data_IF_843973325863
#
_entry.id   IF_843973325863
#
_cell.length_a   1.000
_cell.length_b   1.000
_cell.length_c   1.000
_cell.angle_alpha   90.00
_cell.angle_beta   90.00
_cell.angle_gamma   90.00
#
_symmetry.space_group_name_H-M   'P 1'
#
loop_
_entity.id
_entity.type
_entity.pdbx_description
1 polymer ?
#
# COMPACT_ATOMS: atom_id res chain seq x y z
N UNK A 1 2.96 11.53 -9.63
CA UNK A 1 1.86 12.09 -8.76
C UNK A 1 1.20 13.17 -8.83
N UNK A 2 0.29 13.31 -8.20
CA UNK A 2 -0.69 14.53 -8.26
C UNK A 2 0.05 16.14 -7.95
N UNK A 3 1.11 16.16 -7.27
CA UNK A 3 2.12 16.83 -7.07
C UNK A 3 2.88 17.46 -8.37
N UNK A 4 3.05 16.37 -9.24
CA UNK A 4 3.93 17.40 -10.80
C UNK A 4 3.42 17.63 -11.69
N UNK A 5 4.09 18.82 -12.52
CA UNK A 5 3.04 19.26 -13.63
C UNK A 5 2.80 18.28 -14.25
N UNK A 6 1.59 17.87 -15.15
CA UNK A 6 1.22 17.12 -16.09
C UNK A 6 0.03 17.45 -17.21
N UNK A 7 -0.28 17.38 -18.06
CA UNK A 7 -1.41 17.28 -19.71
C UNK A 7 -2.12 16.37 -19.66
N UNK A 8 -3.22 16.75 -19.10
CA UNK A 8 -4.19 15.58 -18.99
C UNK A 8 -4.48 14.93 -20.42
N UNK A 9 -4.25 13.50 -20.43
CA UNK A 9 -4.75 12.84 -21.57
C UNK A 9 -3.09 12.71 -22.12
N UNK A 10 -2.02 13.38 -22.10
CA UNK A 10 -0.46 13.15 -22.50
C UNK A 10 0.16 12.54 -21.82
N UNK A 11 0.90 11.30 -22.40
CA UNK A 11 2.35 10.80 -21.55
C UNK A 11 3.27 11.51 -20.90
N UNK A 12 2.91 11.64 -19.63
CA UNK A 12 4.17 12.13 -18.47
C UNK A 12 5.56 12.13 -19.09
N UNK A 13 6.25 13.02 -19.17
CA UNK A 13 7.94 13.02 -20.40
C UNK A 13 8.63 13.20 -18.60
N UNK A 14 9.95 12.47 -18.80
CA UNK A 14 10.76 12.85 -17.49
C UNK A 14 11.13 13.96 -17.17
N UNK A 15 11.37 15.28 -18.00
CA UNK A 15 11.19 16.17 -17.14
C UNK A 15 10.46 17.14 -16.41
N UNK A 16 8.84 16.42 -17.35
CA UNK A 16 7.73 17.06 -16.63
C UNK A 16 7.90 15.94 -14.88
N UNK A 17 8.07 14.84 -14.15
CA UNK A 17 8.38 14.28 -13.70
C UNK A 17 9.33 15.08 -11.76
N UNK A 18 9.96 16.08 -12.66
CA UNK A 18 11.06 16.66 -11.72
C UNK A 18 10.27 17.97 -11.92
N UNK A 19 8.92 18.82 -12.51
CA UNK A 19 8.04 19.98 -12.36
C UNK A 19 7.22 19.84 -11.01
N UNK A 20 7.75 20.10 -9.74
CA UNK A 20 6.84 19.92 -8.87
C UNK A 20 5.93 21.38 -8.32
N UNK A 21 4.73 20.99 -8.28
CA UNK A 21 3.60 21.92 -8.01
C UNK A 21 3.80 21.97 -6.32
N UNK A 22 4.47 23.03 -5.90
CA UNK A 22 4.89 23.23 -4.57
C UNK A 22 3.29 23.49 -3.97
N UNK A 23 2.59 24.15 -4.40
CA UNK A 23 1.10 24.36 -3.51
C UNK A 23 0.90 22.85 -3.19
N UNK A 24 0.51 22.14 -4.00
CA UNK A 24 -0.05 20.79 -3.52
C UNK A 24 0.92 20.23 -2.50
N UNK A 25 2.39 20.74 -2.44
CA UNK A 25 3.91 20.04 -1.59
C UNK A 25 2.95 20.46 -0.48
N UNK A 26 2.64 22.11 -0.24
CA UNK A 26 2.46 22.68 1.24
C UNK A 26 0.99 22.00 1.45
N UNK A 27 0.03 21.78 0.87
CA UNK A 27 -1.36 21.37 1.00
C UNK A 27 -0.66 19.87 1.90
N UNK A 28 -0.39 19.05 1.20
CA UNK A 28 0.54 18.25 1.88
C UNK A 28 1.22 17.85 3.52
N UNK A 29 1.91 18.67 3.39
CA UNK A 29 2.51 19.40 4.49
C UNK A 29 1.64 19.79 5.61
N UNK A 30 0.62 20.77 5.12
CA UNK A 30 -0.35 21.36 6.43
C UNK A 30 -1.06 20.26 6.75
N UNK A 31 -1.64 18.82 5.45
CA UNK A 31 -2.06 17.62 6.72
C UNK A 31 -1.60 17.05 7.59
N UNK A 32 -0.14 16.75 7.08
CA UNK A 32 0.88 15.86 8.15
C UNK A 32 0.67 16.63 9.23
N UNK A 33 0.87 17.86 9.73
CA UNK A 33 1.04 19.39 10.55
C UNK A 33 -0.36 19.00 11.27
N UNK A 34 -1.22 18.83 10.71
CA UNK A 34 -2.89 18.95 11.23
C UNK A 34 -3.12 17.30 11.79
N UNK A 35 -2.92 16.42 11.45
CA UNK A 35 -2.65 14.81 11.90
C UNK A 35 -1.87 14.39 12.94
N UNK A 36 -0.66 15.48 12.93
CA UNK A 36 0.53 15.49 14.67
C UNK A 36 0.30 15.91 15.33
N UNK A 37 -0.95 17.32 15.01
CA UNK A 37 -1.70 17.66 16.32
C UNK A 37 -2.33 17.15 17.23
N UNK A 38 -3.38 16.22 16.99
CA UNK A 38 -3.91 15.04 16.55
C UNK A 38 -3.28 14.00 17.14
N UNK A 39 -2.00 14.08 17.40
CA UNK A 39 -0.94 12.69 17.88
C UNK A 39 -1.03 11.36 16.82
N UNK A 40 -1.46 12.04 15.45
CA UNK A 40 -1.02 11.23 14.56
C UNK A 40 -0.47 10.65 14.03
N UNK A 41 0.71 9.42 13.41
CA UNK A 41 1.64 9.50 12.79
C UNK A 41 1.33 9.49 11.43
N UNK A 42 2.17 10.11 10.64
CA UNK A 42 1.52 10.50 8.98
C UNK A 42 2.67 9.41 7.98
N UNK A 43 2.39 8.34 7.18
CA UNK A 43 3.13 7.34 6.68
C UNK A 43 3.17 8.38 5.64
N UNK A 44 4.34 8.93 4.47
CA UNK A 44 3.98 9.03 3.17
C UNK A 44 4.46 8.33 2.27
N UNK A 45 3.31 7.83 1.55
CA UNK A 45 3.68 6.68 0.37
C UNK A 45 3.34 7.44 -1.38
N UNK A 46 4.53 7.49 -1.45
CA UNK A 46 4.21 7.36 -3.19
C UNK A 46 3.45 5.86 -3.86
N UNK A 47 2.41 6.82 -3.70
CA UNK A 47 1.48 5.97 -4.57
C UNK A 47 1.33 5.68 -6.27
N UNK A 48 2.19 6.71 -6.88
CA UNK A 48 2.53 6.34 -8.49
C UNK A 48 3.92 7.29 -7.90
N UNK A 49 4.52 6.43 -8.70
CA UNK A 49 6.33 6.81 -9.32
C UNK A 49 6.53 7.27 -10.52
N UNK A 50 7.51 8.39 -10.84
CA UNK A 50 7.94 8.00 -12.01
C UNK A 50 8.43 6.70 -12.91
N UNK A 51 7.91 6.52 -13.80
CA UNK A 51 7.69 4.91 -14.42
C UNK A 51 6.97 3.81 -13.95
N UNK A 52 6.28 4.13 -13.05
CA UNK A 52 5.87 2.81 -11.90
C UNK A 52 4.47 3.25 -11.37
N UNK A 53 3.41 2.57 -11.42
CA UNK A 53 2.10 2.54 -10.99
C UNK A 53 1.87 1.15 -10.83
N UNK A 54 1.07 0.70 -9.85
CA UNK A 54 0.55 -0.39 -9.91
C UNK A 54 -0.53 -0.39 -10.50
N UNK A 55 -1.52 0.26 -10.69
CA UNK A 55 -2.19 0.47 -12.08
C UNK A 55 -2.21 0.46 -13.14
N UNK A 56 -2.77 -0.13 -14.07
CA UNK A 56 -2.23 0.08 -15.38
C UNK A 56 -2.92 1.69 -16.18
N UNK A 57 -2.01 1.86 -17.21
CA UNK A 57 -2.75 2.86 -18.24
C UNK A 57 -2.46 4.11 -17.35
N UNK A 58 -1.13 4.42 -17.42
CA UNK A 58 -0.22 5.80 -17.18
C UNK A 58 0.25 6.26 -18.22
N UNK A 59 0.60 5.01 -19.23
CA UNK A 59 1.36 5.66 -20.76
C UNK A 59 2.69 6.07 -20.41
N UNK A 60 3.51 5.98 -19.52
CA UNK A 60 4.93 6.52 -19.13
C UNK A 60 5.77 5.54 -20.31
N UNK A 61 6.57 6.72 -21.07
CA UNK A 61 7.54 6.09 -21.68
C UNK A 61 8.75 5.86 -21.11
N UNK A 62 9.13 5.70 -20.16
CA UNK A 62 9.84 4.92 -19.06
C UNK A 62 9.72 4.05 -17.91
N UNK A 63 10.30 3.51 -17.23
CA UNK A 63 10.08 2.17 -16.50
C UNK A 63 11.25 2.54 -15.04
N UNK A 64 10.34 2.98 -14.02
CA UNK A 64 11.35 2.17 -12.75
C UNK A 64 12.40 1.59 -12.82
N UNK A 65 11.90 0.36 -13.32
CA UNK A 65 12.57 -0.76 -12.79
C UNK A 65 13.66 -1.32 -13.72
N UNK A 66 13.70 -0.46 -14.95
CA UNK A 66 14.84 -0.48 -16.10
C UNK A 66 15.83 1.31 -16.49
N UNK A 67 14.82 2.30 -16.28
CA UNK A 67 15.48 3.43 -16.77
C UNK A 67 15.78 3.97 -15.96
N UNK A 68 17.26 4.63 -15.69
CA UNK A 68 18.11 5.37 -14.60
C UNK A 68 17.25 6.83 -14.42
N UNK A 69 16.60 7.64 -15.82
CA UNK A 69 15.81 8.55 -15.88
C UNK A 69 14.86 8.38 -14.80
N UNK A 70 14.07 7.10 -14.69
CA UNK A 70 13.13 6.90 -13.82
C UNK A 70 13.72 7.53 -12.42
N UNK A 71 14.81 6.29 -11.77
CA UNK A 71 15.36 6.13 -10.95
C UNK A 71 15.57 7.25 -10.42
N UNK A 72 16.12 8.06 -11.34
CA UNK A 72 17.13 9.27 -10.70
C UNK A 72 15.78 10.50 -10.78
N UNK A 73 14.58 10.72 -11.08
CA UNK A 73 13.26 11.44 -10.78
C UNK A 73 12.86 10.55 -9.62
N UNK A 74 12.97 9.38 -9.04
CA UNK A 74 12.41 9.18 -8.02
C UNK A 74 13.11 9.35 -6.72
N UNK A 75 14.49 9.50 -6.98
CA UNK A 75 15.40 10.11 -5.99
C UNK A 75 14.97 11.50 -5.78
N UNK A 76 15.20 11.96 -6.85
CA UNK A 76 14.71 13.41 -6.64
C UNK A 76 13.74 13.59 -5.98
N UNK A 77 12.15 13.00 -6.17
CA UNK A 77 11.01 13.54 -5.27
C UNK A 77 11.15 13.00 -3.89
N UNK A 78 12.10 12.01 -3.47
CA UNK A 78 12.09 11.59 -1.96
C UNK A 78 13.27 12.42 -1.29
N UNK A 79 14.20 12.87 -1.81
CA UNK A 79 15.20 14.08 -1.66
C UNK A 79 14.24 15.51 -1.19
N UNK A 80 13.32 15.98 -2.18
CA UNK A 80 12.63 17.11 -1.31
C UNK A 80 11.68 16.58 -0.89
N UNK A 81 11.06 15.63 -0.63
CA UNK A 81 10.27 15.04 0.88
C UNK A 81 11.33 15.23 1.92
N UNK A 82 12.35 14.61 1.38
CA UNK A 82 12.94 14.79 3.21
C UNK A 82 13.48 16.41 3.38
N UNK A 83 14.05 17.13 2.88
CA UNK A 83 14.23 18.46 2.37
C UNK A 83 13.04 19.38 3.40
N UNK A 84 11.81 19.10 2.58
CA UNK A 84 10.66 19.26 3.36
C UNK A 84 9.88 18.72 4.69
N UNK A 85 10.47 17.54 5.32
CA UNK A 85 10.22 16.98 6.63
C UNK A 85 11.46 17.25 7.53
N UNK A 86 12.15 17.84 6.87
CA UNK A 86 14.09 17.25 7.88
C UNK A 86 13.82 17.82 9.46
N UNK A 87 12.63 18.83 10.00
CA UNK A 87 12.96 19.42 10.81
C UNK A 87 11.43 18.82 11.81
N UNK A 88 10.97 17.42 11.15
CA UNK A 88 9.84 17.03 11.87
C UNK A 88 10.37 15.63 12.38
N UNK A 89 10.02 15.29 13.65
CA UNK A 89 10.41 13.98 14.33
C UNK A 89 9.90 12.77 13.32
N UNK A 90 10.77 11.54 13.24
CA UNK A 90 10.45 10.29 12.65
C UNK A 90 9.78 9.56 13.22
N UNK A 91 9.12 10.11 14.58
CA UNK A 91 7.91 9.15 14.91
C UNK A 91 7.05 10.28 14.79
N UNK A 92 6.75 10.98 14.13
CA UNK A 92 5.44 11.67 13.52
C UNK A 92 5.42 11.84 12.12
N UNK A 93 6.45 11.70 10.86
CA UNK A 93 6.64 11.41 9.86
C UNK A 93 7.56 9.86 9.37
N UNK A 94 6.82 8.89 8.62
CA UNK A 94 7.92 8.18 7.94
C UNK A 94 7.71 8.19 6.38
N UNK A 95 8.65 7.57 5.92
CA UNK A 95 8.45 7.58 4.27
C UNK A 95 8.30 5.99 3.77
N UNK A 96 7.34 5.63 3.41
CA UNK A 96 6.70 4.43 2.65
C UNK A 96 7.26 4.46 1.00
N UNK A 97 8.28 3.73 0.25
CA UNK A 97 8.99 4.03 -0.42
C UNK A 97 8.28 4.24 -1.72
N UNK A 98 7.49 3.38 -1.94
CA UNK A 98 6.61 3.14 -3.07
C UNK A 98 5.38 2.00 -3.16
N UNK A 99 4.06 2.25 -3.32
CA UNK A 99 2.81 1.32 -3.37
C UNK A 99 3.17 0.08 -4.18
N UNK A 100 3.15 -0.62 -3.45
CA UNK A 100 2.67 -2.11 -4.34
C UNK A 100 3.70 -2.47 -5.36
N UNK A 101 5.36 -2.69 -5.62
CA UNK A 101 6.05 -3.39 -5.87
C UNK A 101 5.46 -4.25 -6.48
N UNK A 102 5.61 -4.23 -7.95
CA UNK A 102 6.03 -5.52 -9.16
C UNK A 102 6.50 -5.05 -10.74
N UNK A 103 6.59 -6.34 -11.12
CA UNK A 103 6.92 -6.59 -12.52
C UNK A 103 5.63 -6.86 -12.91
N UNK A 104 5.33 -5.84 -14.28
CA UNK A 104 4.47 -6.05 -15.28
C UNK A 104 4.95 -6.08 -16.01
N UNK A 105 4.34 -7.19 -17.01
CA UNK A 105 4.68 -7.32 -18.89
C UNK A 105 4.75 -6.33 -19.83
N UNK A 106 3.16 -5.67 -19.75
CA UNK A 106 2.52 -4.59 -20.06
C UNK A 106 2.11 -3.49 -19.40
N UNK A 107 2.70 -2.41 -19.02
CA UNK A 107 2.52 -1.51 -18.06
C UNK A 107 1.13 -0.80 -18.71
N UNK A 108 0.44 -1.00 -19.60
CA UNK A 108 -0.75 -0.43 -20.30
C UNK A 108 -1.86 -1.44 -19.70
N UNK A 109 -1.38 -3.05 -19.52
CA UNK A 109 -2.59 -3.80 -19.57
C UNK A 109 -2.99 -4.16 -17.98
N UNK A 110 -3.97 -3.74 -17.60
CA UNK A 110 -3.98 -4.19 -15.64
C UNK A 110 -4.73 -5.72 -15.93
N UNK A 111 -4.50 -6.17 -17.00
CA UNK A 111 -4.55 -8.23 -16.64
C UNK A 111 -3.26 -8.50 -17.45
N UNK A 112 -2.15 -8.00 -18.03
CA UNK A 112 -1.00 -8.34 -18.59
C UNK A 112 -0.55 -8.96 -17.19
N UNK A 113 0.31 -9.98 -17.48
CA UNK A 113 1.29 -10.68 -16.74
C UNK A 113 2.20 -9.88 -15.49
N UNK A 114 1.77 -10.42 -14.62
CA UNK A 114 2.58 -9.74 -13.31
C UNK A 114 3.48 -10.46 -12.49
N UNK A 115 4.48 -10.44 -11.64
CA UNK A 115 4.95 -10.95 -10.28
C UNK A 115 6.20 -10.10 -9.90
N UNK A 116 6.79 -10.41 -8.88
CA UNK A 116 8.11 -9.51 -8.22
C UNK A 116 8.78 -9.14 -9.14
N UNK A 117 9.43 -7.94 -8.52
CA UNK A 117 10.52 -7.56 -9.11
C UNK A 117 11.74 -7.66 -8.68
N UNK A 118 12.57 -8.34 -9.76
CA UNK A 118 14.19 -8.83 -9.38
C UNK A 118 14.45 -8.74 -8.10
N UNK A 119 14.94 -9.25 -7.23
CA UNK A 119 15.31 -9.00 -5.72
C UNK A 119 16.98 -7.84 -5.85
N UNK A 120 17.84 -8.05 -6.63
CA UNK A 120 18.46 -7.04 -6.81
C UNK A 120 18.62 -5.41 -7.59
N UNK A 121 17.71 -5.40 -8.56
CA UNK A 121 16.97 -4.45 -8.98
C UNK A 121 16.18 -3.76 -8.06
N UNK A 122 15.35 -4.04 -7.19
CA UNK A 122 14.24 -3.40 -5.83
C UNK A 122 15.42 -2.70 -4.88
N UNK A 123 16.32 -3.99 -4.54
CA UNK A 123 17.76 -3.52 -3.66
C UNK A 123 18.78 -2.39 -3.84
N UNK A 124 18.89 -2.08 -4.87
CA UNK A 124 19.36 -1.18 -5.58
C UNK A 124 18.69 0.08 -5.24
N UNK A 125 17.33 0.11 -6.01
CA UNK A 125 16.76 1.53 -5.72
C UNK A 125 16.13 1.72 -4.49
N UNK A 126 15.52 0.67 -3.96
CA UNK A 126 15.53 0.93 -2.54
C UNK A 126 16.83 1.39 -1.62
N UNK A 127 18.00 0.76 -1.48
CA UNK A 127 19.37 1.19 -1.10
C UNK A 127 19.63 2.52 -1.68
N UNK A 128 19.34 3.34 -2.82
CA UNK A 128 19.97 4.75 -3.84
C UNK A 128 18.86 5.34 -2.30
N UNK A 129 17.42 5.43 -2.57
CA UNK A 129 16.34 5.96 -2.42
C UNK A 129 16.69 6.41 -0.47
N UNK A 130 16.98 5.99 -0.52
CA UNK A 130 17.41 5.56 2.07
C UNK A 130 18.67 6.35 1.51
N UNK A 131 19.92 6.05 0.82
CA UNK A 131 20.97 6.57 0.95
C UNK A 131 20.70 8.55 0.73
N UNK A 132 19.93 8.87 -0.17
CA UNK A 132 19.19 10.16 -0.29
C UNK A 132 18.29 10.62 0.62
N UNK A 133 17.58 10.24 1.02
CA UNK A 133 17.15 10.33 2.32
C UNK A 133 17.71 10.80 3.91
N UNK A 134 18.83 9.86 4.14
CA UNK A 134 19.77 10.05 5.17
C UNK A 134 20.40 10.55 5.12
N UNK A 135 20.83 10.99 3.75
CA UNK A 135 21.59 12.16 3.99
C UNK A 135 21.08 13.55 4.16
N UNK A 136 19.98 14.03 4.12
CA UNK A 136 19.32 14.94 4.55
C UNK A 136 18.63 14.67 6.03
N UNK A 137 17.86 13.53 6.22
CA UNK A 137 17.42 13.13 7.86
C UNK A 137 17.82 11.92 8.32
N UNK A 138 19.15 11.54 8.78
CA UNK A 138 19.50 10.45 9.02
C UNK A 138 19.05 9.15 10.01
N UNK A 139 18.52 10.10 10.49
CA UNK A 139 17.35 8.82 11.71
C UNK A 139 15.49 9.13 10.82
N UNK A 140 15.35 9.53 9.70
CA UNK A 140 14.33 9.20 9.11
C UNK A 140 13.96 7.35 9.11
N UNK A 141 12.57 7.28 10.10
CA UNK A 141 12.23 5.82 9.55
C UNK A 141 11.53 5.87 7.86
N UNK A 142 12.20 4.45 6.86
CA UNK A 142 11.73 4.57 5.99
C UNK A 142 11.06 2.48 5.87
N UNK A 143 9.90 3.08 5.10
CA UNK A 143 9.43 1.61 4.75
C UNK A 143 9.25 1.11 3.31
N UNK A 144 9.50 -0.14 3.14
CA UNK A 144 9.49 -0.31 1.54
C UNK A 144 8.50 -1.63 1.47
N UNK A 145 7.22 -1.25 0.54
CA UNK A 145 6.29 -1.97 0.18
C UNK A 145 6.84 -3.50 -0.07
N UNK A 146 6.24 -4.81 0.08
CA UNK A 146 6.79 -5.97 0.29
C UNK A 146 6.47 -6.40 -1.49
N UNK A 147 7.50 -6.75 -2.17
CA UNK A 147 7.46 -7.20 -3.63
C UNK A 147 5.97 -7.90 -4.03
N UNK A 148 5.71 -8.09 -5.11
CA UNK A 148 4.83 -8.52 -5.44
C UNK A 148 3.02 -8.43 -5.47
N UNK A 149 3.31 -6.80 -5.24
CA UNK A 149 1.77 -5.98 -4.84
C UNK A 149 1.82 -6.07 -2.82
N UNK A 150 2.68 -6.33 -2.34
CA UNK A 150 2.89 -6.18 -1.12
C UNK A 150 2.52 -7.83 -0.32
N UNK A 151 2.65 -9.16 -1.43
CA UNK A 151 2.57 -10.30 -0.92
C UNK A 151 3.64 -11.17 -0.76
N UNK A 152 4.82 -10.51 -0.69
CA UNK A 152 6.10 -11.08 -0.94
C UNK A 152 7.20 -10.43 0.05
N UNK A 153 7.79 -10.84 1.59
CA UNK A 153 8.50 -10.12 1.70
C UNK A 153 10.13 -9.99 0.70
N UNK A 154 10.88 -8.76 1.02
CA UNK A 154 11.80 -8.45 0.46
C UNK A 154 13.32 -8.61 0.91
N UNK A 155 13.56 -10.28 1.27
CA UNK A 155 15.26 -10.19 2.23
C UNK A 155 16.43 -9.31 1.68
N UNK A 156 16.45 -8.96 0.83
CA UNK A 156 17.43 -8.11 0.17
C UNK A 156 17.66 -7.32 0.54
N UNK A 157 16.29 -6.80 1.39
CA UNK A 157 16.50 -5.31 1.90
C UNK A 157 16.83 -5.61 3.82
N UNK A 158 17.19 -6.43 4.41
CA UNK A 158 16.98 -6.81 5.99
C UNK A 158 18.23 -5.95 6.47
N UNK A 159 19.37 -6.05 5.78
CA UNK A 159 20.86 -5.40 5.84
C UNK A 159 20.77 -3.73 5.85
N UNK A 160 19.94 -3.30 5.05
CA UNK A 160 19.55 -1.96 5.00
C UNK A 160 18.99 -0.53 6.05
N UNK A 161 18.50 -1.28 7.01
CA UNK A 161 17.62 -0.54 8.27
C UNK A 161 16.12 -0.12 7.51
N UNK A 162 15.67 -1.18 6.81
CA UNK A 162 14.56 -0.41 6.09
C UNK A 162 13.53 -1.22 6.23
N UNK A 163 12.26 -0.60 6.89
CA UNK A 163 11.52 -1.58 7.68
C UNK A 163 10.55 -2.23 6.46
N UNK A 164 9.53 -2.80 6.34
CA UNK A 164 8.27 -3.35 5.59
C UNK A 164 7.15 -3.26 6.01
N UNK A 165 6.33 -3.52 4.64
CA UNK A 165 5.21 -3.67 4.56
C UNK A 165 4.21 -4.62 3.71
N UNK A 166 3.85 -5.20 4.36
CA UNK A 166 2.38 -5.95 3.74
C UNK A 166 1.71 -6.02 3.65
N UNK A 167 0.39 -6.33 2.79
CA UNK A 167 -0.76 -6.31 2.75
C UNK A 167 -1.86 -7.55 3.35
N UNK A 168 -2.87 -6.72 3.69
CA UNK A 168 -4.25 -7.34 4.21
C UNK A 168 -5.22 -7.93 2.92
N UNK A 169 -4.90 -8.23 2.02
CA UNK A 169 -5.40 -8.59 0.69
C UNK A 169 -5.83 -9.94 0.21
N UNK A 170 -4.85 -10.79 0.94
CA UNK A 170 -4.96 -12.57 0.66
C UNK A 170 -6.09 -13.36 1.38
N UNK A 171 -6.79 -13.97 0.75
CA UNK A 171 -6.90 -14.16 -0.54
C UNK A 171 -8.23 -13.18 -1.12
N UNK A 172 -7.28 -12.90 -2.73
CA UNK A 172 -7.80 -11.69 -3.54
C UNK A 172 -9.38 -12.54 -3.96
N UNK A 173 -9.87 -12.82 -3.84
CA UNK A 173 -11.22 -13.91 -4.54
C UNK A 173 -11.97 -12.96 -2.98
N UNK A 174 -11.58 -13.63 -1.57
CA UNK A 174 -12.43 -12.60 -0.76
C UNK A 174 -12.31 -10.88 -0.76
N UNK A 175 -10.82 -10.19 -0.26
CA UNK A 175 -10.66 -9.12 0.09
C UNK A 175 -11.08 -8.67 -1.75
N UNK A 176 -11.25 -9.13 -2.63
CA UNK A 176 -11.61 -8.10 -3.90
C UNK A 176 -13.01 -8.44 -4.97
N UNK A 177 -13.17 -9.97 -4.28
CA UNK A 177 -15.32 -10.09 -4.73
C UNK A 177 -15.34 -9.18 -5.79
N UNK A 178 -15.57 -9.31 -7.21
CA UNK A 178 -16.49 -8.78 -8.03
C UNK A 178 -15.56 -7.40 -8.39
N UNK A 179 -14.02 -7.15 -7.76
CA UNK A 179 -13.75 -5.43 -8.12
C UNK A 179 -13.55 -5.72 -9.89
N UNK A 180 -13.69 -4.91 -10.42
CA UNK A 180 -13.51 -4.50 -11.65
C UNK A 180 -12.29 -4.89 -12.66
N UNK A 181 -11.34 -4.14 -11.44
CA UNK A 181 -9.87 -3.92 -11.77
C UNK A 181 -8.90 -5.31 -11.66
N UNK A 182 -9.50 -5.86 -10.95
CA UNK A 182 -8.96 -7.16 -10.48
C UNK A 182 -9.84 -8.63 -11.67
N UNK A 183 -10.88 -8.44 -11.70
CA UNK A 183 -11.77 -9.53 -12.21
C UNK A 183 -12.03 -9.11 -13.60
N UNK A 184 -11.56 -9.48 -14.98
CA UNK A 184 -11.84 -9.06 -16.15
C UNK A 184 -13.64 -9.14 -16.90
N UNK A 185 -13.89 -10.72 -15.62
CA UNK A 185 -15.04 -10.42 -15.78
C UNK A 185 -16.22 -10.93 -14.22
N UNK A 186 -16.72 -9.74 -13.41
CA UNK A 186 -16.23 -9.66 -11.98
C UNK A 186 -17.75 -11.18 -11.55
N UNK A 187 -19.14 -11.25 -13.14
CA UNK A 187 -19.32 -12.08 -12.58
C UNK A 187 -19.08 -13.34 -12.39
N UNK A 188 -17.88 -13.97 -12.80
CA UNK A 188 -17.23 -15.08 -12.73
C UNK A 188 -16.60 -14.86 -11.28
N UNK A 189 -16.35 -14.45 -10.70
CA UNK A 189 -15.58 -14.08 -9.47
C UNK A 189 -16.35 -15.25 -8.44
N UNK A 190 -15.92 -16.59 -7.95
CA UNK A 190 -16.62 -17.21 -7.55
C UNK A 190 -17.03 -16.66 -5.79
N UNK A 191 -18.03 -17.45 -5.24
CA UNK A 191 -18.63 -16.50 -4.33
C UNK A 191 -17.59 -16.91 -2.93
N UNK A 192 -17.32 -15.90 -2.22
CA UNK A 192 -16.60 -15.62 -1.41
C UNK A 192 -17.34 -16.82 0.23
N UNK A 193 -16.00 -17.81 1.27
CA UNK A 193 -16.84 -17.73 2.17
C UNK A 193 -15.10 -18.01 2.82
N UNK A 194 -15.75 -18.38 4.35
CA UNK A 194 -14.67 -18.04 5.55
C UNK A 194 -14.81 -18.67 6.80
N UNK A 195 -14.45 -19.63 7.38
CA UNK A 195 -13.60 -20.23 6.46
C UNK A 195 -14.44 -21.02 5.33
N UNK A 196 -13.68 -21.56 4.76
CA UNK A 196 -14.31 -22.51 3.20
C UNK A 196 -13.50 -22.87 2.30
N UNK A 197 -14.20 -23.96 1.39
CA UNK A 197 -14.04 -24.39 0.24
C UNK A 197 -14.26 -23.55 -1.15
N UNK A 198 -13.31 -22.64 -1.91
CA UNK A 198 -13.46 -22.17 -2.72
C UNK A 198 -12.62 -22.58 -4.15
N UNK A 199 -13.32 -23.10 -5.16
CA UNK A 199 -12.53 -23.72 -6.01
C UNK A 199 -12.05 -24.80 -5.68
N UNK A 200 -12.14 -25.96 -4.78
CA UNK A 200 -11.99 -26.96 -4.40
C UNK A 200 -10.69 -26.83 -3.32
N UNK A 201 -10.45 -25.81 -3.25
CA UNK A 201 -9.25 -25.24 -2.23
C UNK A 201 -9.84 -25.00 -1.08
N UNK A 202 -8.98 -25.63 0.03
CA UNK A 202 -9.84 -25.18 1.56
C UNK A 202 -8.84 -23.76 2.05
N UNK A 203 -9.98 -22.98 2.29
CA UNK A 203 -9.14 -21.36 2.72
C UNK A 203 -9.47 -21.73 4.24
N UNK A 204 -8.78 -21.03 4.94
CA UNK A 204 -9.08 -20.27 6.74
C UNK A 204 -8.00 -20.11 7.21
N UNK A 205 -7.92 -20.24 8.37
CA UNK A 205 -7.02 -19.05 9.16
C UNK A 205 -5.39 -20.07 8.72
N UNK A 206 -5.23 -21.22 8.76
CA UNK A 206 -4.03 -21.83 8.92
C UNK A 206 -3.36 -21.27 7.47
N UNK A 207 -4.05 -20.75 5.93
CA UNK A 207 -3.84 -20.61 5.01
C UNK A 207 -3.32 -18.83 4.97
N UNK A 208 -3.82 -18.35 6.40
CA UNK A 208 -3.28 -16.74 6.57
C UNK A 208 -1.95 -16.90 7.23
N UNK A 209 -2.00 -18.07 8.30
CA UNK A 209 -0.54 -18.21 9.19
C UNK A 209 0.25 -18.59 8.31
N UNK A 210 0.06 -19.02 7.31
CA UNK A 210 1.27 -19.79 6.53
C UNK A 210 1.58 -18.28 5.57
N UNK A 211 0.93 -17.76 5.12
CA UNK A 211 1.01 -16.96 4.23
C UNK A 211 1.61 -15.28 5.46
N UNK A 212 1.07 -14.99 6.50
CA UNK A 212 1.81 -14.13 7.19
C UNK A 212 3.34 -14.78 7.77
N UNK A 213 3.45 -15.96 8.07
CA UNK A 213 4.57 -16.49 8.40
C UNK A 213 6.40 -15.52 8.06
N UNK A 214 6.18 -15.66 6.66
CA UNK A 214 7.33 -14.67 6.14
C UNK A 214 7.74 -13.17 6.85
N UNK A 215 6.67 -12.41 7.06
CA UNK A 215 6.47 -11.20 7.87
C UNK A 215 6.69 -11.14 9.23
N UNK A 216 6.65 -12.32 10.10
CA UNK A 216 6.27 -12.49 11.49
C UNK A 216 7.40 -12.73 11.63
N UNK A 217 8.41 -13.34 10.96
CA UNK A 217 9.68 -14.01 10.57
C UNK A 217 11.04 -12.88 10.87
N UNK A 218 10.36 -11.80 9.90
CA UNK A 218 11.46 -10.46 9.48
C UNK A 218 11.26 -10.13 11.43
N UNK A 219 9.99 -9.80 11.71
CA UNK A 219 9.72 -9.36 12.96
C UNK A 219 10.84 -9.70 14.34
N UNK A 220 11.22 -10.87 14.25
CA UNK A 220 11.55 -11.93 14.66
C UNK A 220 13.24 -11.64 14.69
N UNK A 221 13.73 -11.06 13.51
CA UNK A 221 14.74 -10.88 12.77
C UNK A 221 15.01 -9.23 13.48
N UNK A 222 14.16 -8.31 14.20
CA UNK A 222 14.62 -7.33 15.15
C UNK A 222 13.93 -5.92 13.44
N UNK A 223 13.30 -6.46 12.88
CA UNK A 223 12.90 -5.59 11.64
C UNK A 223 11.50 -4.97 11.60
N UNK A 224 11.36 -3.69 11.53
CA UNK A 224 9.95 -3.27 12.06
C UNK A 224 9.16 -4.12 10.76
N UNK A 225 7.62 -4.65 10.56
CA UNK A 225 6.70 -4.45 9.51
C UNK A 225 4.80 -3.95 10.12
N UNK A 226 4.68 -3.24 8.97
CA UNK A 226 3.61 -3.14 9.46
C UNK A 226 2.34 -4.10 8.41
N UNK A 227 1.14 -3.56 8.57
CA UNK A 227 0.22 -4.13 7.32
C UNK A 227 -0.47 -2.59 6.78
N UNK A 228 0.08 -2.15 5.68
CA UNK A 228 0.15 -0.65 5.07
C UNK A 228 -1.03 -0.37 4.64
N UNK A 229 -2.38 -2.01 4.18
CA UNK A 229 -3.65 -1.53 3.95
C UNK A 229 -3.52 -2.96 3.66
N UNK A 230 -5.24 -2.98 4.16
CA UNK A 230 -6.43 -3.89 4.29
C UNK A 230 -7.59 -3.86 4.27
N UNK A 231 -8.10 -4.66 3.97
CA UNK A 231 -9.68 -4.67 4.04
C UNK A 231 -10.20 -5.51 2.39
N UNK A 232 -11.89 -5.04 2.87
CA UNK A 232 -12.63 -5.81 1.30
C UNK A 232 -13.54 -4.68 0.55
N UNK A 233 -13.46 -5.54 -0.42
CA UNK A 233 -14.47 -4.51 -2.09
C UNK A 233 -15.77 -4.54 -0.88
N UNK A 234 -16.56 -3.87 -1.71
CA UNK A 234 -17.65 -3.73 -0.60
C UNK A 234 -18.70 -4.76 -1.46
N UNK A 235 -18.48 -5.28 -2.47
CA UNK A 235 -19.58 -6.58 -2.91
C UNK A 235 -19.13 -8.21 -2.21
N UNK A 236 -18.12 -7.72 -1.25
CA UNK A 236 -17.67 -9.12 -0.39
C UNK A 236 -19.06 -9.00 0.77
N UNK A 237 -19.90 -10.01 0.76
CA UNK A 237 -20.95 -10.03 2.04
C UNK A 237 -19.70 -9.98 3.39
N UNK A 238 -20.63 -8.76 4.01
CA UNK A 238 -19.91 -8.02 5.39
C UNK A 238 -19.81 -9.77 6.12
N UNK A 239 -20.45 -10.39 6.97
CA UNK A 239 -20.02 -11.60 7.66
C UNK A 239 -18.71 -12.06 7.51
N UNK A 240 -18.58 -12.52 5.99
CA UNK A 240 -17.25 -13.17 5.58
C UNK A 240 -15.94 -12.15 5.51
N UNK A 241 -16.48 -10.93 4.99
CA UNK A 241 -15.36 -9.94 5.48
C UNK A 241 -14.80 -9.71 7.02
N UNK A 242 -15.93 -9.55 7.92
CA UNK A 242 -15.58 -9.54 9.57
C UNK A 242 -15.27 -10.61 9.68
N UNK A 243 -15.45 -12.14 9.53
CA UNK A 243 -14.48 -13.26 9.87
C UNK A 243 -12.94 -13.30 9.29
N UNK A 244 -12.92 -13.03 7.89
CA UNK A 244 -11.53 -13.39 7.58
C UNK A 244 -11.05 -12.20 7.98
N UNK A 245 -11.25 -10.80 8.45
CA UNK A 245 -10.12 -9.67 8.67
C UNK A 245 -10.07 -10.05 9.76
N UNK A 246 -10.79 -10.60 10.53
CA UNK A 246 -10.81 -10.61 12.18
C UNK A 246 -9.80 -11.77 12.26
N UNK A 247 -9.75 -12.76 11.63
CA UNK A 247 -8.63 -13.55 11.33
C UNK A 247 -7.56 -13.41 11.58
N UNK A 248 -7.11 -12.11 10.23
CA UNK A 248 -5.72 -11.45 10.06
C UNK A 248 -5.29 -10.40 11.48
N UNK A 249 -6.02 -9.69 11.79
CA UNK A 249 -6.23 -8.88 12.79
C UNK A 249 -5.32 -10.23 14.37
N UNK A 250 -6.30 -11.09 14.34
CA UNK A 250 -5.37 -11.92 15.57
C UNK A 250 -4.44 -12.68 15.14
N UNK A 251 -4.00 -12.23 13.88
CA UNK A 251 -2.69 -13.23 13.29
C UNK A 251 -1.34 -12.14 13.80
N UNK A 252 -2.33 -10.62 13.03
CA UNK A 252 -0.98 -9.58 13.26
C UNK A 252 -0.53 -9.32 14.76
N UNK A 253 -1.86 -8.70 15.06
CA UNK A 253 -1.52 -8.10 16.30
C UNK A 253 -0.57 -8.36 17.85
N UNK A 254 -0.23 -9.60 17.64
CA UNK A 254 0.56 -10.20 19.22
C UNK A 254 1.70 -10.60 18.63
N UNK A 255 1.99 -10.43 17.21
CA UNK A 255 3.76 -9.85 16.44
C UNK A 255 3.65 -8.38 16.48
N UNK A 256 3.04 -7.48 17.14
CA UNK A 256 2.79 -6.56 17.46
C UNK A 256 3.14 -5.26 15.81
N UNK A 257 2.12 -6.00 14.84
CA UNK A 257 2.04 -6.19 13.27
C UNK A 257 0.84 -4.90 13.53
N UNK A 258 1.23 -3.85 13.39
CA UNK A 258 0.14 -2.72 13.02
C UNK A 258 -0.43 -2.50 11.64
N UNK A 259 -1.82 -2.32 11.42
CA UNK A 259 -2.74 -2.34 9.98
C UNK A 259 -3.25 -1.37 9.76
N UNK A 260 -3.64 -0.75 8.58
CA UNK A 260 -4.33 0.65 7.64
C UNK A 260 -5.49 -0.41 7.18
N UNK A 261 -6.39 0.43 7.91
CA UNK A 261 -7.60 0.10 6.54
C UNK A 261 -7.92 0.75 5.68
N UNK A 262 -7.79 -0.05 4.38
CA UNK A 262 -8.08 0.59 3.04
C UNK A 262 -9.20 1.01 2.74
N UNK A 263 -9.94 1.93 2.90
CA UNK A 263 -9.55 3.00 3.05
C UNK A 263 -10.35 3.57 4.36
N UNK A 264 -10.18 5.03 4.89
CA UNK A 264 -10.74 4.98 6.13
C UNK A 264 -12.58 5.48 5.93
N UNK A 265 -12.77 6.24 4.48
CA UNK A 265 -14.02 6.49 3.98
C UNK A 265 -14.21 5.98 2.31
N UNK A 266 -14.92 4.94 1.99
CA UNK A 266 -15.52 4.88 0.78
C UNK A 266 -15.61 3.22 0.75
N UNK A 267 -14.98 2.96 -0.52
CA UNK A 267 -15.62 1.36 -0.96
C UNK A 267 -15.03 0.31 -0.03
N UNK A 268 -13.73 0.14 0.93
CA UNK A 268 -13.95 -0.49 1.51
C UNK A 268 -13.60 0.03 2.95
N UNK A 269 -14.02 0.86 2.68
CA UNK A 269 -13.75 1.82 4.64
C UNK A 269 -14.98 1.55 5.17
N UNK A 270 -14.26 2.13 6.75
CA UNK A 270 -15.21 1.77 7.81
C UNK A 270 -16.65 3.15 7.78
N UNK A 271 -15.91 4.19 6.92
CA UNK A 271 -17.63 5.03 6.82
C UNK A 271 -17.46 5.09 5.36
N UNK A 272 -19.73 4.89 5.12
CA UNK A 272 -19.50 5.36 4.02
C UNK A 272 -19.50 4.18 2.59
N UNK A 273 -19.33 3.13 3.43
CA UNK A 273 -18.55 1.95 2.04
C UNK A 273 -19.80 1.62 0.91
N UNK A 274 -20.80 2.20 1.20
CA UNK A 274 -22.17 1.58 0.39
C UNK A 274 -22.14 -0.14 0.19
N UNK A 275 -21.94 -0.68 1.25
CA UNK A 275 -22.56 -1.90 1.30
C UNK A 275 -23.73 -2.00 1.72
N UNK A 276 -24.39 -3.17 1.10
CA UNK A 276 -26.13 -3.27 0.86
C UNK A 276 -26.20 -4.40 2.44
N UNK A 277 -25.33 -4.72 2.96
CA UNK A 277 -25.63 -5.98 3.45
C UNK A 277 -24.89 -5.36 5.10
N UNK A 278 -24.80 -4.00 5.23
CA UNK A 278 -24.57 -3.17 6.54
C UNK A 278 -25.68 -2.79 7.07
N UNK A 279 -25.94 -2.74 8.60
CA UNK A 279 -26.73 -2.29 9.50
C UNK A 279 -25.90 -0.66 9.86
N UNK A 280 -26.13 0.53 9.25
CA UNK A 280 -24.93 1.45 9.31
C UNK A 280 -25.20 2.62 10.61
N UNK A 281 -24.96 2.83 11.66
CA UNK A 281 -24.89 3.88 12.78
C UNK A 281 -24.79 5.12 11.68
N UNK A 282 -25.58 6.26 12.05
CA UNK A 282 -25.30 7.89 12.12
C UNK A 282 -23.75 8.13 13.05
N UNK A 283 -22.07 8.86 12.48
CA UNK A 283 -21.77 9.18 12.97
C UNK A 283 -21.43 10.36 12.50
N UNK A 284 -21.91 11.62 13.03
CA UNK A 284 -21.85 13.03 12.66
C UNK A 284 -22.09 13.10 10.74
N UNK A 285 -23.11 12.53 10.71
CA UNK A 285 -23.96 12.71 9.38
C UNK A 285 -23.54 11.65 8.25
N UNK A 286 -21.66 10.67 8.88
CA UNK A 286 -21.52 9.76 8.05
C UNK A 286 -22.17 8.24 8.28
N UNK A 287 -22.26 6.88 7.22
CA UNK A 287 -22.56 5.89 7.98
C UNK A 287 -21.52 4.99 8.06
N UNK A 288 -21.89 4.68 9.40
CA UNK A 288 -20.34 4.04 10.36
C UNK A 288 -21.07 2.72 10.60
N UNK A 289 -19.93 1.83 9.57
CA UNK A 289 -19.67 0.44 9.72
C UNK A 289 -19.17 -0.16 11.69
N UNK A 290 -20.20 -0.05 12.30
CA UNK A 290 -20.06 -0.37 13.83
C UNK A 290 -19.55 -1.50 14.02
N UNK A 291 -19.80 -2.98 13.69
CA UNK A 291 -19.44 -4.05 13.43
C UNK A 291 -17.94 -4.28 12.83
N UNK A 292 -17.29 -3.74 11.68
CA UNK A 292 -16.43 -3.14 11.45
C UNK A 292 -15.30 -2.61 12.60
N UNK A 293 -15.80 -1.83 13.25
CA UNK A 293 -15.08 -0.42 13.96
C UNK A 293 -14.58 -1.70 15.62
N UNK A 294 -15.88 -2.54 15.85
CA UNK A 294 -15.68 -3.66 17.16
C UNK A 294 -14.64 -4.77 17.12
N UNK A 295 -13.85 -5.03 15.15
CA UNK A 295 -13.02 -5.92 15.20
C UNK A 295 -11.95 -4.82 14.97
N UNK A 296 -11.88 -3.58 15.19
CA UNK A 296 -10.72 -3.29 14.69
C UNK A 296 -10.10 -2.42 16.33
N UNK A 297 -10.59 -2.39 17.12
CA UNK A 297 -10.12 -1.94 18.60
C UNK A 297 -9.66 -3.36 19.43
#
# INVERSE_FOLDING_TARGET
PRYIEFEKDKPVTPDQTIRIRMDVVDEIQKLAELANRYNLHVSLNLHRAPGYCVNAGFNEPFNLWKDVAAQEAFYFHWKMWAERFKNVSPVKVSFDLLNEPSFREDMNDQFSAHGPVPGPVYRKIAMETAQVIRAVTPGRMIIADGNNMGGDVIPELTDLGIHQSCRAYFPHFISHFQAPWVWKDPSKAPMPVWPGIIEGQQFGRAQLEEFYKPWIDLVGQGLGVHCGEGGCWKKTPHPVFLAWFGDILDILTPHSIGYALWNFRGDFGILDSGRSDVDYADWYGHKLDRKLLEILK
#
